data_IF_507741713142
#
_entry.id   IF_507741713142
#
_cell.length_a   1.000
_cell.length_b   1.000
_cell.length_c   1.000
_cell.angle_alpha   90.00
_cell.angle_beta   90.00
_cell.angle_gamma   90.00
#
_symmetry.space_group_name_H-M   'P 1'
#
loop_
_entity.id
_entity.type
_entity.pdbx_description
1 polymer ?
#
# COMPACT_ATOMS: atom_id res chain seq x y z
N UNK A 1 12.56 16.05 34.06
CA UNK A 1 12.69 14.75 33.20
C UNK A 1 12.11 15.04 32.16
N UNK A 2 12.83 15.46 30.84
CA UNK A 2 12.25 15.47 29.71
C UNK A 2 11.87 14.50 28.66
N UNK A 3 10.84 14.86 28.58
CA UNK A 3 9.17 14.32 27.48
C UNK A 3 10.51 14.01 26.56
N UNK A 4 10.87 12.48 25.86
CA UNK A 4 11.62 12.39 24.68
C UNK A 4 10.11 12.04 23.47
N UNK A 5 10.37 13.31 22.80
CA UNK A 5 9.38 13.07 21.63
C UNK A 5 9.39 12.20 20.98
N UNK A 6 10.26 11.55 20.74
CA UNK A 6 10.45 9.94 19.96
C UNK A 6 9.43 8.55 20.58
N UNK A 7 8.62 8.83 21.66
CA UNK A 7 7.75 8.00 22.44
C UNK A 7 6.30 8.56 21.52
N UNK A 8 6.06 9.77 21.37
CA UNK A 8 5.00 10.20 20.70
C UNK A 8 4.71 10.09 19.51
N UNK A 9 5.84 9.53 18.84
CA UNK A 9 5.19 9.30 16.99
C UNK A 9 4.87 7.92 17.32
N UNK A 10 3.68 7.56 16.13
CA UNK A 10 3.00 6.49 16.38
C UNK A 10 4.16 5.66 15.07
N UNK A 11 5.26 4.38 15.89
CA UNK A 11 5.75 3.51 15.68
C UNK A 11 5.01 2.65 14.59
N UNK A 12 5.32 2.97 13.51
CA UNK A 12 4.33 1.95 12.37
C UNK A 12 4.93 0.02 12.75
N UNK A 13 4.54 -0.18 13.20
CA UNK A 13 4.41 -1.59 13.36
C UNK A 13 4.03 -2.27 12.18
N UNK A 14 5.11 -2.96 11.41
CA UNK A 14 4.58 -3.88 10.21
C UNK A 14 3.76 -4.51 10.66
N UNK A 15 2.25 -4.69 10.23
CA UNK A 15 1.32 -5.49 10.76
C UNK A 15 1.90 -6.94 9.97
N UNK A 16 2.05 -8.00 10.66
CA UNK A 16 2.52 -9.08 10.05
C UNK A 16 1.42 -9.95 9.02
N UNK A 17 2.22 -10.77 8.37
CA UNK A 17 1.49 -11.63 7.11
C UNK A 17 0.65 -12.58 7.84
N UNK A 18 -0.60 -12.58 7.28
CA UNK A 18 -1.54 -13.75 7.58
C UNK A 18 -1.10 -14.84 7.76
N UNK A 19 -1.34 -15.36 8.71
CA UNK A 19 -1.08 -17.08 8.57
C UNK A 19 -2.08 -18.03 7.89
N UNK A 20 -1.05 -18.52 6.86
CA UNK A 20 -2.01 -19.13 5.71
C UNK A 20 -1.77 -20.83 5.93
N UNK A 21 -1.33 -21.06 7.42
CA UNK A 21 -1.89 -22.78 7.26
C UNK A 21 -2.77 -23.11 8.27
N UNK A 22 -3.79 -21.99 8.91
CA UNK A 22 -4.72 -21.73 9.01
C UNK A 22 -6.23 -22.06 8.32
N UNK A 23 -6.11 -21.38 7.03
CA UNK A 23 -6.90 -21.38 6.04
C UNK A 23 -7.36 -22.23 5.11
N UNK A 24 -8.73 -22.57 4.79
CA UNK A 24 -9.21 -23.17 4.10
C UNK A 24 -8.56 -22.95 2.58
N UNK A 25 -9.07 -24.04 1.63
CA UNK A 25 -8.96 -23.71 0.20
C UNK A 25 -9.65 -22.66 -0.19
N UNK A 26 -10.94 -22.40 0.60
CA UNK A 26 -11.92 -21.31 0.23
C UNK A 26 -11.29 -20.46 0.36
N UNK A 27 -10.92 -20.02 1.87
CA UNK A 27 -10.40 -18.76 2.36
C UNK A 27 -9.14 -18.16 2.14
N UNK A 28 -8.46 -19.29 0.97
CA UNK A 28 -7.14 -18.69 0.66
C UNK A 28 -7.39 -18.40 -0.67
N UNK A 29 -8.51 -18.69 -1.79
CA UNK A 29 -9.05 -17.63 -2.80
C UNK A 29 -9.86 -16.76 -2.97
N UNK A 30 -10.70 -16.43 -1.40
CA UNK A 30 -11.10 -15.25 -1.47
C UNK A 30 -10.10 -14.18 -0.61
N UNK A 31 -8.72 -14.96 0.18
CA UNK A 31 -7.70 -13.93 0.41
C UNK A 31 -6.85 -13.53 -1.19
N UNK A 32 -6.56 -14.12 -1.82
CA UNK A 32 -6.45 -14.03 -3.19
C UNK A 32 -6.82 -12.94 -3.88
N UNK A 33 -8.15 -13.18 -4.03
CA UNK A 33 -9.13 -12.18 -4.14
C UNK A 33 -9.00 -11.09 -4.18
N UNK A 34 -9.03 -10.63 -2.38
CA UNK A 34 -9.04 -9.64 -2.04
C UNK A 34 -7.02 -9.17 -2.42
N UNK A 35 -6.50 -9.38 -2.33
CA UNK A 35 -5.12 -9.31 -2.44
C UNK A 35 -5.27 -8.45 -4.25
N UNK A 36 -5.54 -9.00 -4.77
CA UNK A 36 -5.19 -9.30 -6.43
C UNK A 36 -6.51 -7.51 -6.61
N UNK A 37 -7.40 -7.65 -6.15
CA UNK A 37 -8.18 -5.88 -6.37
C UNK A 37 -7.13 -4.97 -5.35
N UNK A 38 -6.30 -5.12 -4.45
CA UNK A 38 -5.81 -4.49 -3.75
C UNK A 38 -4.59 -4.30 -4.99
N UNK A 39 -4.06 -4.81 -5.35
CA UNK A 39 -3.17 -4.51 -6.43
C UNK A 39 -3.47 -4.22 -7.98
N UNK A 40 -4.83 -4.32 -7.92
CA UNK A 40 -5.04 -3.60 -8.55
C UNK A 40 -5.38 -2.34 -8.88
N UNK A 41 -6.27 -1.85 -7.71
CA UNK A 41 -5.94 -0.59 -7.07
C UNK A 41 -4.75 0.17 -6.56
N UNK A 42 -3.87 -0.56 -6.45
CA UNK A 42 -2.63 0.29 -6.60
C UNK A 42 -1.69 0.56 -7.29
N UNK A 43 -2.15 -0.25 -8.89
CA UNK A 43 -1.93 0.18 -10.25
C UNK A 43 -2.37 0.99 -10.88
N UNK A 44 -3.47 0.70 -10.61
CA UNK A 44 -4.64 2.31 -11.46
C UNK A 44 -3.94 3.54 -10.45
N UNK A 45 -3.66 3.82 -9.36
CA UNK A 45 -3.06 5.37 -8.76
C UNK A 45 -1.55 5.39 -9.58
N UNK A 46 -0.97 4.39 -9.66
CA UNK A 46 0.80 4.48 -10.04
C UNK A 46 0.16 5.50 -11.31
N UNK A 47 -0.81 4.43 -12.32
CA UNK A 47 -0.50 5.16 -13.79
C UNK A 47 -1.20 6.59 -13.84
N UNK A 48 -2.20 6.91 -12.60
CA UNK A 48 -2.63 8.12 -12.61
C UNK A 48 -1.45 9.43 -12.03
N UNK A 49 -0.75 8.67 -11.16
CA UNK A 49 0.51 9.56 -10.44
C UNK A 49 1.14 9.71 -11.73
N UNK A 50 1.46 8.71 -12.49
CA UNK A 50 2.84 8.84 -13.63
C UNK A 50 2.13 9.83 -14.61
N UNK A 51 0.89 9.41 -15.17
CA UNK A 51 0.42 10.63 -16.00
C UNK A 51 0.23 12.14 -15.76
N UNK A 52 0.29 12.47 -14.40
CA UNK A 52 0.14 13.61 -13.69
C UNK A 52 1.87 13.92 -13.56
N UNK A 53 2.50 13.69 -13.45
CA UNK A 53 4.11 13.98 -13.88
C UNK A 53 4.60 13.90 -15.44
N UNK A 54 3.84 12.82 -16.44
CA UNK A 54 4.20 13.14 -17.85
C UNK A 54 3.73 14.39 -18.27
N UNK A 55 2.54 14.99 -17.81
CA UNK A 55 1.84 16.25 -17.98
C UNK A 55 2.47 17.35 -17.69
N UNK A 56 3.21 17.42 -15.81
CA UNK A 56 3.78 18.52 -15.72
C UNK A 56 5.23 18.50 -16.26
N UNK A 57 5.52 17.21 -16.58
CA UNK A 57 7.38 17.36 -17.17
C UNK A 57 6.87 18.06 -18.66
N UNK A 58 5.41 18.09 -19.61
CA UNK A 58 6.11 18.51 -20.66
C UNK A 58 5.23 19.89 -20.21
N UNK A 59 4.51 20.35 -19.39
CA UNK A 59 4.45 21.66 -19.49
C UNK A 59 5.67 22.83 -19.06
N UNK A 60 6.68 22.39 -18.47
CA UNK A 60 8.55 22.68 -17.92
C UNK A 60 9.37 22.04 -18.76
N UNK A 61 8.49 22.11 -20.20
CA UNK A 61 9.82 21.38 -20.99
C UNK A 61 9.37 22.04 -22.09
N UNK A 62 8.62 23.15 -22.03
CA UNK A 62 7.75 24.43 -23.49
C UNK A 62 8.76 25.88 -22.63
#
# INVERSE_FOLDING_TARGET
>A
MGFDLDELLPTKIPKKPVDLNGLSISDLQDYIAALESEITRARDMIQSKQASVAAAQAFFKK
#
